data_IF_420678878222
#
_entry.id   IF_420678878222
#
_cell.length_a   1.000
_cell.length_b   1.000
_cell.length_c   1.000
_cell.angle_alpha   90.00
_cell.angle_beta   90.00
_cell.angle_gamma   90.00
#
_symmetry.space_group_name_H-M   'P 1'
#
loop_
_entity.id
_entity.type
_entity.pdbx_description
1 polymer ?
#
# COMPACT_ATOMS: atom_id res chain seq x y z
N UNK A 1 70.84 -9.64 -10.21
CA UNK A 1 69.91 -10.10 -9.27
C UNK A 1 69.13 -9.43 -8.70
N UNK A 2 67.73 -8.82 -9.20
CA UNK A 2 66.90 -8.04 -8.39
C UNK A 2 65.62 -9.07 -7.65
N UNK A 3 65.24 -8.96 -7.38
CA UNK A 3 64.14 -9.92 -6.33
C UNK A 3 63.04 -9.53 -6.87
N UNK A 4 62.22 -10.21 -7.49
CA UNK A 4 60.57 -10.32 -8.15
C UNK A 4 59.90 -9.88 -6.21
N UNK A 5 59.00 -8.81 -6.02
CA UNK A 5 58.70 -8.39 -4.42
C UNK A 5 57.66 -8.92 -4.71
N UNK A 6 56.77 -10.34 -4.32
CA UNK A 6 55.50 -10.19 -3.85
C UNK A 6 54.07 -9.34 -4.32
N UNK A 7 53.97 -9.38 -5.44
CA UNK A 7 52.04 -9.12 -6.14
C UNK A 7 51.26 -9.33 -5.16
N UNK A 8 51.05 -10.24 -4.75
CA UNK A 8 49.89 -11.27 -3.32
C UNK A 8 49.49 -11.26 -2.45
N UNK A 9 50.73 -10.39 -1.69
CA UNK A 9 49.82 -9.75 -0.32
C UNK A 9 49.55 -8.68 -0.21
N UNK A 10 50.17 -7.64 -1.61
CA UNK A 10 49.44 -6.23 -1.70
C UNK A 10 47.98 -6.32 -1.94
N UNK A 11 47.58 -7.19 -3.14
CA UNK A 11 46.65 -7.31 -3.69
C UNK A 11 45.34 -7.93 -2.63
N UNK A 12 45.84 -8.91 -1.96
CA UNK A 12 44.85 -9.30 -0.43
C UNK A 12 44.54 -8.17 0.42
N UNK A 13 45.37 -7.63 0.64
CA UNK A 13 45.30 -6.02 1.64
C UNK A 13 44.12 -5.31 0.59
N UNK A 14 44.81 -4.88 -0.74
CA UNK A 14 43.85 -3.89 -1.44
C UNK A 14 42.26 -4.57 -1.67
N UNK A 15 42.38 -5.96 -1.94
CA UNK A 15 40.61 -6.01 -1.64
C UNK A 15 39.63 -6.81 -0.07
N UNK A 16 40.65 -6.36 0.82
CA UNK A 16 40.48 -6.27 1.98
C UNK A 16 39.54 -5.06 2.22
N UNK A 17 40.74 -3.63 2.22
CA UNK A 17 40.21 -2.49 1.94
C UNK A 17 38.90 -2.33 1.31
N UNK A 18 38.88 -2.70 0.36
CA UNK A 18 37.59 -2.43 -0.95
C UNK A 18 36.20 -3.19 -0.01
N UNK A 19 36.35 -4.68 0.39
CA UNK A 19 35.37 -5.42 0.83
C UNK A 19 35.12 -4.07 2.21
N UNK A 20 35.65 -3.73 3.15
CA UNK A 20 35.47 -3.29 3.77
C UNK A 20 34.71 -2.17 4.05
N UNK A 21 35.01 -1.07 3.03
CA UNK A 21 34.12 -0.12 2.46
C UNK A 21 33.07 -0.24 2.01
N UNK A 22 32.62 -1.40 1.50
CA UNK A 22 31.29 -1.63 0.91
C UNK A 22 30.29 -1.88 1.91
N UNK A 23 31.15 -3.06 2.54
CA UNK A 23 29.94 -3.33 3.78
C UNK A 23 29.54 -2.01 5.05
N UNK A 24 30.70 -1.04 5.22
CA UNK A 24 30.93 -0.05 5.56
C UNK A 24 29.44 0.77 4.93
N UNK A 25 29.73 1.13 4.04
CA UNK A 25 28.46 1.84 2.98
C UNK A 25 27.40 1.36 3.00
N UNK A 26 27.18 -0.10 2.97
CA UNK A 26 25.76 -0.84 2.83
C UNK A 26 24.96 -0.90 4.51
N UNK A 27 26.11 -0.69 5.43
CA UNK A 27 25.40 -1.28 6.64
C UNK A 27 24.90 0.15 6.81
N UNK A 28 25.22 1.30 6.71
CA UNK A 28 24.99 2.81 6.98
C UNK A 28 24.31 3.16 5.76
N UNK A 29 23.69 2.59 4.89
CA UNK A 29 22.81 2.87 4.38
C UNK A 29 20.99 2.70 5.22
N UNK A 30 21.62 1.42 5.39
CA UNK A 30 20.33 0.59 6.59
C UNK A 30 20.07 1.52 7.79
N UNK A 31 20.57 2.50 8.30
CA UNK A 31 20.53 3.54 9.23
C UNK A 31 22.03 4.21 10.05
N UNK A 32 21.95 4.74 10.89
CA UNK A 32 22.56 5.62 11.93
C UNK A 32 23.59 4.01 12.74
N UNK A 33 24.41 3.62 13.12
CA UNK A 33 25.16 2.90 13.92
C UNK A 33 26.30 3.42 14.81
N UNK A 34 26.26 2.36 15.60
CA UNK A 34 27.78 2.45 16.96
C UNK A 34 28.38 1.76 15.96
N UNK A 35 29.92 2.51 16.33
CA UNK A 35 30.87 1.76 15.96
C UNK A 35 31.06 0.53 16.07
N UNK A 36 31.00 -0.04 17.41
CA UNK A 36 31.09 -1.71 17.80
C UNK A 36 29.59 -1.99 16.37
N UNK A 37 28.50 -1.89 16.42
CA UNK A 37 27.49 -2.72 15.61
C UNK A 37 28.73 -2.17 13.93
N UNK A 38 29.11 -1.11 13.89
CA UNK A 38 29.20 -0.99 12.29
C UNK A 38 30.77 -2.20 12.45
N UNK A 39 31.65 -2.44 13.01
CA UNK A 39 32.71 -3.79 13.24
C UNK A 39 32.14 -4.84 13.09
N UNK A 40 31.25 -5.48 14.38
CA UNK A 40 30.67 -6.40 14.43
C UNK A 40 29.38 -6.57 12.54
N UNK A 41 28.85 -5.88 11.88
CA UNK A 41 28.34 -6.09 10.78
C UNK A 41 29.14 -6.19 9.76
N UNK A 42 30.18 -5.87 9.91
CA UNK A 42 31.35 -5.51 8.64
C UNK A 42 32.55 -7.08 8.96
N UNK A 43 32.68 -7.36 9.76
CA UNK A 43 33.66 -8.88 10.35
C UNK A 43 32.35 -9.92 9.94
N UNK A 44 31.21 -9.51 10.39
CA UNK A 44 30.16 -11.16 9.92
C UNK A 44 30.06 -11.02 8.75
N UNK A 45 30.06 -10.01 7.78
CA UNK A 45 30.04 -10.37 6.25
C UNK A 45 31.46 -10.25 5.45
N UNK A 46 32.49 -10.12 5.78
CA UNK A 46 33.84 -9.87 5.20
C UNK A 46 34.63 -10.96 5.55
N UNK A 47 34.23 -11.25 6.99
CA UNK A 47 35.54 -12.04 7.80
C UNK A 47 35.63 -12.02 9.09
N UNK A 48 35.62 -13.04 10.02
CA UNK A 48 35.96 -12.55 11.42
C UNK A 48 37.77 -11.52 11.52
N UNK A 49 38.16 -11.29 11.12
CA UNK A 49 39.63 -10.71 10.74
C UNK A 49 39.72 -9.37 9.98
N UNK A 50 38.24 -9.26 9.96
CA UNK A 50 38.77 -7.89 8.69
C UNK A 50 38.97 -6.72 9.50
N UNK A 51 37.91 -6.30 10.75
CA UNK A 51 38.74 -5.56 11.89
C UNK A 51 39.33 -6.46 12.98
N UNK A 52 40.46 -6.16 13.20
CA UNK A 52 41.47 -6.39 14.61
C UNK A 52 40.67 -6.30 15.46
N UNK A 53 40.58 -8.11 16.20
CA UNK A 53 40.30 -7.45 17.85
C UNK A 53 40.95 -6.50 18.58
N UNK A 54 41.97 -6.23 18.31
CA UNK A 54 42.77 -5.12 19.24
C UNK A 54 42.43 -4.01 18.91
N UNK A 55 41.41 -3.49 19.70
CA UNK A 55 40.68 -2.04 19.81
C UNK A 55 41.57 -0.77 18.65
N UNK A 56 43.00 -0.74 19.16
CA UNK A 56 43.83 0.59 18.75
C UNK A 56 43.74 0.22 16.99
N UNK A 57 44.27 -1.19 16.70
CA UNK A 57 44.21 -1.27 15.56
C UNK A 57 42.96 -1.14 14.91
N UNK A 58 42.14 -1.70 15.26
CA UNK A 58 40.61 -1.52 13.97
C UNK A 58 40.22 -0.13 13.83
N UNK A 59 40.34 0.85 15.34
CA UNK A 59 40.14 2.09 14.76
C UNK A 59 40.99 2.74 13.71
N UNK A 60 42.50 2.64 13.84
CA UNK A 60 43.55 2.93 12.71
C UNK A 60 42.67 2.53 11.69
N UNK A 61 42.27 1.51 11.52
CA UNK A 61 41.60 0.92 10.09
C UNK A 61 40.66 1.29 9.79
N UNK A 62 39.57 1.70 10.81
CA UNK A 62 38.21 2.34 10.41
C UNK A 62 38.12 3.61 10.50
N UNK A 63 39.25 4.35 10.42
CA UNK A 63 39.44 5.67 10.25
C UNK A 63 40.29 5.62 8.70
N UNK A 64 41.22 5.19 8.61
CA UNK A 64 41.77 5.08 6.86
C UNK A 64 40.86 4.39 6.36
N UNK A 65 39.64 3.72 6.37
CA UNK A 65 38.96 3.17 5.27
C UNK A 65 37.54 4.26 5.49
N UNK A 66 37.53 5.26 6.43
CA UNK A 66 36.34 6.12 5.84
C UNK A 66 37.14 7.47 5.22
N UNK A 67 38.77 7.75 5.38
CA UNK A 67 39.58 8.50 4.64
C UNK A 67 39.38 8.11 3.57
N UNK A 68 39.60 7.04 2.90
CA UNK A 68 39.64 6.58 1.58
C UNK A 68 38.63 6.37 0.70
N UNK A 69 37.20 5.99 1.82
CA UNK A 69 36.07 6.40 0.91
C UNK A 69 35.69 7.60 0.62
N UNK A 70 35.86 8.30 1.57
CA UNK A 70 35.98 10.15 1.10
C UNK A 70 36.23 10.59 -0.19
N UNK A 71 38.15 10.35 0.21
CA UNK A 71 38.96 10.48 -0.62
C UNK A 71 38.61 9.79 -2.13
N UNK A 72 38.62 8.90 -2.19
CA UNK A 72 38.99 8.08 -3.49
C UNK A 72 37.01 8.19 -4.24
N UNK A 73 35.87 7.81 -3.22
CA UNK A 73 34.47 8.05 -3.58
C UNK A 73 33.62 9.04 -3.34
N UNK A 74 34.64 10.40 -2.79
CA UNK A 74 33.56 10.91 -2.16
C UNK A 74 32.44 10.96 -1.40
N UNK A 75 32.38 9.52 -0.23
CA UNK A 75 31.83 9.33 0.65
C UNK A 75 31.76 9.95 1.47
N UNK A 76 30.94 10.67 2.31
CA UNK A 76 30.81 11.22 3.34
C UNK A 76 30.07 10.38 4.71
N UNK A 77 30.80 9.94 5.40
CA UNK A 77 30.34 9.27 6.69
C UNK A 77 30.54 10.21 8.23
N UNK A 78 29.22 10.97 8.87
CA UNK A 78 29.68 11.58 9.89
C UNK A 78 28.89 10.81 11.24
N UNK A 79 29.89 11.38 12.15
CA UNK A 79 29.67 11.04 13.55
C UNK A 79 28.57 12.18 14.47
N UNK A 80 27.68 11.64 14.59
CA UNK A 80 27.00 12.52 15.94
C UNK A 80 27.31 11.75 17.38
N UNK A 81 27.41 13.21 17.84
CA UNK A 81 28.39 12.66 18.98
C UNK A 81 27.61 13.18 20.26
N UNK A 82 26.28 13.27 20.38
CA UNK A 82 25.33 13.56 20.82
C UNK A 82 24.56 11.88 20.88
N UNK A 83 24.17 11.47 19.66
CA UNK A 83 23.42 10.25 19.82
C UNK A 83 24.75 9.16 20.22
N UNK A 84 25.90 8.74 19.47
CA UNK A 84 27.23 8.12 20.05
C UNK A 84 27.15 7.15 18.24
N UNK A 85 26.39 7.93 17.41
CA UNK A 85 26.22 7.26 16.20
C UNK A 85 26.92 7.81 14.78
N UNK A 86 27.65 6.62 13.69
CA UNK A 86 27.68 7.40 12.51
C UNK A 86 26.69 7.09 11.79
N UNK A 87 26.84 8.32 11.09
CA UNK A 87 25.55 7.95 9.63
C UNK A 87 26.02 8.34 8.03
N UNK A 88 25.13 7.88 7.38
CA UNK A 88 25.53 7.99 5.86
C UNK A 88 25.26 9.57 5.41
N UNK A 89 25.86 10.69 5.38
CA UNK A 89 25.84 11.91 4.82
C UNK A 89 25.34 12.38 3.47
N UNK A 90 26.08 11.63 3.13
CA UNK A 90 26.31 11.35 1.38
C UNK A 90 27.47 9.77 0.55
N UNK A 91 26.40 9.02 -0.26
CA UNK A 91 26.87 7.96 -0.73
C UNK A 91 28.22 7.94 -1.74
N UNK A 92 28.49 9.42 -2.40
CA UNK A 92 29.09 10.31 -3.03
C UNK A 92 28.81 10.56 -3.89
N UNK A 93 30.01 10.47 -4.95
CA UNK A 93 29.44 10.92 -6.71
C UNK A 93 29.73 9.73 -7.38
N UNK A 94 29.60 8.55 -6.91
CA UNK A 94 29.60 7.37 -7.29
C UNK A 94 28.16 6.86 -7.55
N UNK A 95 28.05 6.24 -8.80
CA UNK A 95 26.19 5.69 -8.87
C UNK A 95 26.48 4.04 -8.02
N UNK A 96 26.00 4.20 -7.27
CA UNK A 96 25.91 2.52 -6.55
C UNK A 96 24.80 1.88 -6.89
N UNK A 97 23.72 1.73 -7.62
CA UNK A 97 22.75 1.64 -8.27
C UNK A 97 22.27 1.93 -9.83
N UNK A 98 22.56 1.46 -10.85
CA UNK A 98 22.23 1.71 -12.43
C UNK A 98 20.55 0.43 -12.57
N UNK A 99 19.72 1.36 -13.27
CA UNK A 99 18.83 0.87 -13.26
C UNK A 99 18.33 1.17 -15.07
N UNK A 100 17.88 -0.21 -15.35
CA UNK A 100 17.19 -0.07 -16.81
C UNK A 100 16.10 1.20 -17.36
N UNK A 101 15.96 2.00 -18.08
CA UNK A 101 15.62 2.67 -18.45
C UNK A 101 13.97 2.82 -17.90
N UNK A 102 13.45 1.32 -18.10
CA UNK A 102 12.02 0.64 -18.11
C UNK A 102 11.98 0.65 -16.94
N UNK A 103 13.09 0.50 -15.63
CA UNK A 103 12.86 0.83 -14.15
C UNK A 103 12.75 2.21 -14.03
N UNK A 104 13.32 2.94 -14.15
CA UNK A 104 13.29 4.87 -14.09
C UNK A 104 11.87 5.01 -14.82
N UNK A 105 11.11 4.69 -15.59
CA UNK A 105 9.75 5.03 -15.97
C UNK A 105 9.42 4.86 -14.66
N UNK A 106 9.16 3.34 -14.51
CA UNK A 106 8.23 2.51 -13.61
C UNK A 106 8.65 3.24 -12.14
N UNK A 107 9.77 4.01 -11.60
CA UNK A 107 9.87 4.94 -10.46
C UNK A 107 9.16 6.22 -11.05
N UNK A 108 9.41 6.31 -11.96
CA UNK A 108 8.29 7.76 -12.60
C UNK A 108 7.31 8.11 -11.84
N UNK A 109 6.48 7.03 -12.82
CA UNK A 109 5.02 6.71 -12.23
C UNK A 109 4.53 6.49 -11.19
N UNK A 110 5.31 5.61 -10.69
CA UNK A 110 5.00 5.70 -9.31
C UNK A 110 5.42 6.96 -7.60
N UNK A 111 6.18 7.78 -8.56
CA UNK A 111 6.55 9.04 -7.65
C UNK A 111 5.62 9.71 -8.35
N UNK A 112 4.97 9.71 -9.76
CA UNK A 112 3.61 10.71 -9.95
C UNK A 112 2.52 10.00 -9.18
N UNK A 113 2.07 8.93 -9.07
CA UNK A 113 0.56 8.56 -8.68
C UNK A 113 0.79 8.33 -6.54
N UNK A 114 1.78 8.97 -6.09
CA UNK A 114 2.10 9.29 -4.76
C UNK A 114 2.56 10.88 -4.60
N UNK A 115 2.39 11.27 -5.41
CA UNK A 115 2.95 13.37 -5.50
C UNK A 115 1.94 13.85 -4.47
N UNK A 116 0.66 13.13 -4.41
CA UNK A 116 -0.23 13.96 -4.10
C UNK A 116 -0.67 12.94 -2.30
N UNK A 117 -1.52 13.84 -1.50
CA UNK A 117 -1.35 13.18 -0.82
C UNK A 117 -2.29 11.76 -0.57
N UNK A 118 -1.70 10.72 -0.26
CA UNK A 118 -2.66 9.50 -0.45
C UNK A 118 -2.23 8.33 0.73
N UNK A 119 -2.49 7.28 0.53
CA UNK A 119 -2.14 6.02 1.53
C UNK A 119 -0.74 6.03 1.14
N UNK A 120 -0.02 6.09 2.54
CA UNK A 120 1.55 5.90 2.71
C UNK A 120 2.15 6.68 1.60
N UNK A 121 1.98 7.67 1.26
CA UNK A 121 2.58 8.81 0.17
C UNK A 121 3.69 9.20 0.85
N UNK A 122 3.87 9.45 2.08
CA UNK A 122 4.68 10.03 2.23
C UNK A 122 6.37 9.09 2.71
N UNK A 123 5.98 7.80 2.68
CA UNK A 123 6.87 6.70 2.59
C UNK A 123 7.44 6.22 1.39
N UNK A 124 6.40 6.09 0.60
CA UNK A 124 6.83 5.80 -0.92
C UNK A 124 7.72 6.41 -1.56
N UNK A 125 7.38 8.19 -1.24
CA UNK A 125 8.07 9.43 -1.57
C UNK A 125 9.64 9.33 -0.87
N UNK A 126 9.74 9.02 0.37
CA UNK A 126 10.92 8.68 1.69
C UNK A 126 11.94 7.41 0.52
N UNK A 127 11.37 6.59 0.44
CA UNK A 127 12.06 5.12 -0.29
C UNK A 127 12.54 5.81 -1.56
N UNK A 128 11.18 6.10 -2.27
CA UNK A 128 11.55 6.69 -3.92
C UNK A 128 13.19 7.65 -3.58
N UNK A 129 13.06 8.84 -2.64
CA UNK A 129 13.82 9.54 -2.71
C UNK A 129 15.20 9.41 -2.12
N UNK A 130 15.32 7.86 -1.37
CA UNK A 130 16.57 7.41 -0.78
C UNK A 130 17.13 6.43 -2.16
N UNK A 131 16.18 6.06 -2.75
CA UNK A 131 16.54 5.12 -4.37
C UNK A 131 17.33 6.68 -5.13
N UNK A 132 17.13 7.28 -5.52
CA UNK A 132 17.23 8.35 -6.39
C UNK A 132 19.06 8.88 -5.84
N UNK A 133 19.28 9.07 -4.77
CA UNK A 133 20.25 9.12 -4.32
C UNK A 133 21.49 8.07 -4.48
N UNK A 134 20.89 7.06 -5.10
CA UNK A 134 22.15 5.78 -5.32
C UNK A 134 22.11 6.03 -6.77
N UNK A 135 21.13 6.84 -7.65
CA UNK A 135 21.22 6.00 -9.08
C UNK A 135 22.52 7.68 -9.45
N UNK A 136 22.83 7.58 -11.14
CA UNK A 136 23.84 8.33 -11.33
C UNK A 136 22.87 9.83 -11.73
N UNK A 137 23.61 11.02 -11.63
CA UNK A 137 23.14 12.03 -11.97
C UNK A 137 22.01 12.43 -13.35
N UNK A 138 22.52 11.49 -14.58
CA UNK A 138 21.99 11.43 -15.68
C UNK A 138 20.68 10.94 -15.57
N UNK A 139 20.86 9.48 -14.36
CA UNK A 139 19.65 8.73 -14.47
C UNK A 139 18.41 10.24 -13.91
N UNK A 140 18.65 10.47 -12.91
CA UNK A 140 18.26 11.29 -11.75
C UNK A 140 16.97 11.99 -12.96
N UNK A 141 18.16 12.88 -13.83
CA UNK A 141 17.57 13.57 -14.96
C UNK A 141 16.21 13.50 -15.68
N UNK A 142 16.81 12.37 -15.90
CA UNK A 142 15.71 11.55 -16.50
C UNK A 142 14.28 11.41 -16.13
N UNK A 143 14.19 10.65 -14.72
CA UNK A 143 13.44 10.40 -13.87
C UNK A 143 12.61 11.73 -14.08
N UNK A 144 13.04 12.93 -13.54
CA UNK A 144 12.81 14.00 -13.19
C UNK A 144 11.32 14.44 -14.99
N UNK A 145 12.55 14.44 -15.73
CA UNK A 145 11.16 14.62 -17.12
C UNK A 145 10.23 13.92 -17.55
N UNK A 146 10.21 12.43 -16.91
CA UNK A 146 9.39 11.87 -17.24
C UNK A 146 8.57 11.57 -16.51
N UNK A 147 8.75 11.95 -15.08
CA UNK A 147 7.24 12.19 -14.22
C UNK A 147 6.08 12.86 -14.56
N UNK A 148 6.08 13.52 -15.39
CA UNK A 148 4.65 14.60 -16.18
C UNK A 148 4.10 13.42 -17.33
N UNK A 149 4.15 12.43 -17.71
CA UNK A 149 3.64 11.45 -19.12
C UNK A 149 2.56 10.90 -18.16
N UNK A 150 2.62 10.18 -17.25
CA UNK A 150 1.78 9.25 -16.19
C UNK A 150 0.98 9.73 -15.06
N UNK A 151 -0.16 10.11 -15.23
CA UNK A 151 -0.52 10.55 -13.62
C UNK A 151 -1.86 9.12 -12.96
N UNK A 152 -1.33 8.79 -11.97
CA UNK A 152 -2.65 8.21 -11.12
C UNK A 152 -2.95 8.67 -9.90
N UNK A 153 -4.24 9.03 -9.66
CA UNK A 153 -4.79 9.56 -8.53
C UNK A 153 -5.33 8.45 -7.51
N UNK A 154 -4.26 8.62 -6.49
CA UNK A 154 -4.45 8.01 -5.69
C UNK A 154 -5.15 8.87 -4.14
N UNK A 155 -6.18 10.38 -4.77
CA UNK A 155 -6.22 10.97 -3.78
C UNK A 155 -7.24 10.57 -2.42
N UNK A 156 -6.61 10.84 -0.94
CA UNK A 156 -7.75 10.33 -0.24
C UNK A 156 -9.06 11.39 -0.30
N UNK A 157 -10.07 11.41 0.04
CA UNK A 157 -11.60 11.66 -0.33
C UNK A 157 -12.30 11.73 1.01
N UNK A 158 -11.50 11.89 2.29
CA UNK A 158 -12.34 11.96 3.62
C UNK A 158 -11.68 13.19 4.02
N UNK A 159 -13.19 13.51 4.56
CA UNK A 159 -12.91 14.83 5.17
C UNK A 159 -12.20 15.34 6.43
N UNK A 160 -12.20 13.73 7.55
CA UNK A 160 -11.40 13.63 8.20
C UNK A 160 -10.40 12.93 8.53
N UNK A 161 -9.18 12.76 9.15
CA UNK A 161 -7.76 11.70 9.01
C UNK A 161 -8.87 10.54 9.85
N UNK A 162 -8.68 9.53 9.50
CA UNK A 162 -8.89 8.09 10.09
C UNK A 162 -7.94 8.28 11.61
N UNK A 163 -8.39 8.19 12.60
CA UNK A 163 -7.94 8.15 14.13
C UNK A 163 -6.45 7.25 14.09
N UNK A 164 -5.10 7.48 14.10
CA UNK A 164 -4.04 6.86 13.75
C UNK A 164 -4.37 5.14 14.92
N UNK A 165 -5.23 5.31 16.26
CA UNK A 165 -4.97 4.00 16.75
C UNK A 165 -6.21 2.91 16.26
N UNK A 166 -7.24 3.58 15.44
CA UNK A 166 -8.11 2.70 14.52
C UNK A 166 -7.04 2.53 13.73
N UNK A 167 -6.33 2.92 13.01
CA UNK A 167 -5.32 2.32 11.84
C UNK A 167 -4.65 1.56 12.43
N UNK A 168 -4.01 1.86 13.58
CA UNK A 168 -2.95 0.66 14.14
C UNK A 168 -3.58 -0.43 14.94
N UNK A 169 -4.63 -0.58 15.42
CA UNK A 169 -5.14 -1.09 16.07
C UNK A 169 -5.73 -2.62 14.78
N UNK A 170 -6.61 -2.35 13.53
CA UNK A 170 -6.82 -2.48 12.63
C UNK A 170 -5.48 -3.43 11.58
N UNK A 171 -4.57 -2.88 11.77
CA UNK A 171 -3.44 -3.48 11.34
C UNK A 171 -2.74 -4.54 12.54
N UNK A 172 -2.91 -4.08 13.45
CA UNK A 172 -2.47 -5.26 14.46
C UNK A 172 -3.48 -6.76 14.51
N UNK A 173 -4.14 -6.13 14.47
CA UNK A 173 -5.25 -7.40 14.06
C UNK A 173 -5.26 -8.54 13.07
N UNK A 174 -5.21 -7.58 12.22
CA UNK A 174 -4.87 -8.30 10.86
C UNK A 174 -3.32 -9.01 10.70
N UNK A 175 -2.28 -8.49 11.43
CA UNK A 175 -0.80 -8.45 11.50
C UNK A 175 -0.93 -10.04 12.14
N UNK A 176 -1.80 -9.71 13.22
CA UNK A 176 -1.93 -10.99 14.32
C UNK A 176 -2.96 -12.36 14.17
N UNK A 177 -3.58 -11.99 13.07
CA UNK A 177 -4.79 -13.14 12.71
C UNK A 177 -5.42 -13.39 13.56
N UNK A 178 -6.01 -11.91 14.41
CA UNK A 178 -6.96 -11.85 15.80
C UNK A 178 -8.32 -11.15 14.94
N UNK A 179 -9.81 -11.86 15.99
CA UNK A 179 -10.31 -11.23 16.09
C UNK A 179 -10.95 -9.36 16.45
N UNK A 180 -11.16 -9.04 15.94
CA UNK A 180 -11.39 -7.11 16.06
C UNK A 180 -12.88 -6.76 16.69
N UNK A 181 -13.08 -5.95 17.72
CA UNK A 181 -14.10 -5.40 18.10
C UNK A 181 -14.25 -4.07 18.11
N UNK A 182 -15.33 -3.45 17.41
CA UNK A 182 -15.59 -1.80 17.54
C UNK A 182 -17.03 -1.54 17.95
N UNK A 183 -17.31 -0.12 17.59
CA UNK A 183 -18.49 0.60 17.77
C UNK A 183 -18.72 1.06 16.26
N UNK A 184 -19.31 0.91 15.53
CA UNK A 184 -19.42 1.47 13.68
C UNK A 184 -20.54 2.63 13.79
N UNK A 185 -20.28 3.91 12.95
CA UNK A 185 -21.54 4.75 12.97
C UNK A 185 -21.45 4.29 11.11
N UNK A 186 -22.63 3.86 10.85
CA UNK A 186 -23.63 4.04 9.84
C UNK A 186 -24.07 4.88 9.08
N UNK A 187 -23.52 5.68 7.70
CA UNK A 187 -24.48 6.43 7.61
C UNK A 187 -25.53 5.73 6.59
N UNK A 188 -26.31 5.67 7.02
CA UNK A 188 -27.62 5.23 6.60
C UNK A 188 -29.21 5.59 6.26
N UNK A 189 -29.46 6.21 5.06
CA UNK A 189 -30.49 7.06 4.80
C UNK A 189 -30.91 8.13 5.50
N UNK A 190 -29.58 8.89 5.97
CA UNK A 190 -30.29 10.49 6.52
C UNK A 190 -30.24 9.99 8.15
N UNK A 191 -29.96 8.61 8.98
CA UNK A 191 -29.97 8.36 10.59
C UNK A 191 -28.48 8.18 10.78
N UNK A 192 -28.37 8.26 12.05
CA UNK A 192 -26.89 7.57 12.29
C UNK A 192 -26.69 6.54 13.09
N UNK A 193 -27.07 5.30 12.08
CA UNK A 193 -27.38 4.10 13.15
C UNK A 193 -26.09 3.83 13.99
N UNK A 194 -25.83 3.33 15.10
CA UNK A 194 -24.98 2.88 15.79
C UNK A 194 -24.74 1.42 15.88
N UNK A 195 -23.71 0.65 15.20
CA UNK A 195 -23.39 -0.33 15.11
C UNK A 195 -22.52 -0.76 16.20
N UNK A 196 -22.18 -2.45 16.99
CA UNK A 196 -21.71 -2.42 17.48
C UNK A 196 -20.84 -4.21 16.76
N UNK A 197 -19.62 -3.98 16.39
CA UNK A 197 -19.30 -5.31 15.60
C UNK A 197 -18.15 -5.86 15.94
N UNK A 198 -18.21 -7.74 15.98
CA UNK A 198 -17.04 -8.49 15.89
C UNK A 198 -17.17 -9.07 14.43
N UNK A 199 -15.41 -8.74 14.05
CA UNK A 199 -15.05 -9.24 12.93
C UNK A 199 -13.74 -9.95 12.86
N UNK A 200 -13.76 -10.90 11.66
CA UNK A 200 -12.33 -11.42 11.46
C UNK A 200 -11.83 -10.39 10.37
N UNK A 201 -11.01 -9.84 10.79
CA UNK A 201 -10.58 -8.47 9.94
C UNK A 201 -9.08 -9.41 8.42
N UNK A 202 -9.52 -8.87 7.47
CA UNK A 202 -8.48 -9.83 6.37
C UNK A 202 -7.73 -8.69 6.12
N UNK A 203 -7.40 -7.77 5.10
CA UNK A 203 -7.26 -6.63 4.51
C UNK A 203 -7.37 -5.33 4.69
N UNK A 204 -6.92 -4.44 4.93
CA UNK A 204 -6.92 -2.73 4.31
C UNK A 204 -7.21 -2.45 2.89
N UNK A 205 -7.73 -2.03 2.09
CA UNK A 205 -8.17 -2.17 0.87
C UNK A 205 -8.41 -0.49 0.76
N UNK A 206 -7.57 0.34 -0.04
CA UNK A 206 -7.83 1.55 -0.26
C UNK A 206 -8.64 1.69 -1.53
N UNK A 207 -9.73 2.00 -2.20
CA UNK A 207 -10.99 1.93 -2.58
C UNK A 207 -11.51 3.14 -3.25
N UNK A 208 -11.64 4.38 -4.18
CA UNK A 208 -12.48 5.29 -4.56
C UNK A 208 -12.18 6.08 -3.27
N UNK A 209 -10.81 6.31 -2.95
CA UNK A 209 -10.51 7.66 -2.20
C UNK A 209 -10.64 7.89 -0.60
N UNK A 210 -11.02 6.16 -0.32
CA UNK A 210 -11.42 6.07 0.92
C UNK A 210 -10.69 4.52 1.27
N UNK A 211 -10.37 4.27 2.59
CA UNK A 211 -9.98 3.27 2.98
C UNK A 211 -11.28 2.37 4.16
N UNK A 212 -11.07 0.98 3.56
CA UNK A 212 -12.21 0.12 4.15
C UNK A 212 -11.40 -1.35 4.73
N UNK A 213 -11.84 -1.55 5.68
CA UNK A 213 -11.92 -2.60 5.84
C UNK A 213 -12.69 -3.89 5.84
N UNK A 214 -11.59 -4.64 4.91
CA UNK A 214 -12.80 -6.27 4.13
C UNK A 214 -12.31 -6.88 5.69
N UNK A 215 -13.47 -7.76 6.20
CA UNK A 215 -13.54 -8.43 7.00
C UNK A 215 -14.86 -9.58 7.04
N UNK A 216 -15.05 -10.58 7.68
CA UNK A 216 -16.04 -11.10 7.77
C UNK A 216 -16.60 -10.54 9.25
N UNK A 217 -17.78 -10.52 9.04
CA UNK A 217 -18.65 -9.81 10.45
C UNK A 217 -19.50 -11.06 10.88
N UNK A 218 -18.71 -11.72 11.90
CA UNK A 218 -19.34 -12.49 13.17
C UNK A 218 -20.54 -12.27 13.83
N UNK A 219 -20.79 -10.85 14.31
CA UNK A 219 -21.57 -10.66 14.74
C UNK A 219 -21.87 -8.83 15.07
N UNK A 220 -23.00 -8.62 14.00
CA UNK A 220 -23.37 -6.97 14.43
C UNK A 220 -24.74 -6.67 15.51
N UNK A 221 -24.71 -5.81 15.64
CA UNK A 221 -25.85 -5.64 16.85
C UNK A 221 -26.21 -3.80 16.91
N UNK A 222 -27.57 -3.73 16.54
CA UNK A 222 -27.43 -2.27 16.77
C UNK A 222 -27.89 -2.23 18.07
N UNK A 223 -27.07 -0.86 18.66
CA UNK A 223 -26.89 -0.15 19.71
C UNK A 223 -28.46 0.32 20.39
N UNK A 224 -29.29 0.70 19.62
CA UNK A 224 -30.32 1.86 19.78
C UNK A 224 -31.42 0.22 19.88
N UNK A 225 -31.97 0.01 18.71
CA UNK A 225 -32.73 -1.54 18.66
C UNK A 225 -32.30 -2.78 19.23
N UNK A 226 -31.26 -3.32 19.39
CA UNK A 226 -31.12 -4.81 19.85
C UNK A 226 -30.94 -5.94 18.65
N UNK A 227 -31.32 -5.09 17.56
CA UNK A 227 -31.44 -6.16 16.29
C UNK A 227 -29.73 -6.67 16.26
N UNK A 228 -29.94 -8.11 15.83
CA UNK A 228 -28.80 -8.97 15.79
C UNK A 228 -28.60 -9.03 14.27
N UNK A 229 -27.80 -9.37 13.60
CA UNK A 229 -27.22 -9.63 12.80
C UNK A 229 -26.02 -10.82 12.23
N UNK A 230 -25.71 -11.72 11.88
CA UNK A 230 -24.59 -12.61 11.54
C UNK A 230 -23.99 -13.44 10.46
N UNK A 231 -22.54 -13.45 10.40
CA UNK A 231 -22.10 -14.25 9.70
C UNK A 231 -22.36 -13.63 7.70
N UNK A 232 -21.38 -12.23 7.52
CA UNK A 232 -21.76 -11.77 6.52
C UNK A 232 -20.14 -10.87 5.68
N UNK A 233 -20.10 -11.27 5.06
CA UNK A 233 -18.83 -10.54 4.46
C UNK A 233 -19.19 -8.47 3.97
N UNK A 234 -18.60 -7.91 4.46
CA UNK A 234 -18.30 -6.66 4.62
C UNK A 234 -17.01 -5.87 4.05
N UNK A 235 -16.96 -4.75 3.54
CA UNK A 235 -16.34 -3.52 3.23
C UNK A 235 -16.67 -2.38 4.75
N UNK A 236 -16.38 -2.53 5.74
CA UNK A 236 -16.37 -1.50 6.33
C UNK A 236 -15.66 -0.15 6.12
N UNK A 237 -16.29 1.09 6.26
CA UNK A 237 -15.33 2.56 5.97
C UNK A 237 -14.59 2.63 7.11
N UNK A 238 -12.88 2.72 7.42
CA UNK A 238 -12.68 2.91 8.41
C UNK A 238 -12.73 4.34 9.41
N UNK A 239 -13.07 5.01 8.65
CA UNK A 239 -13.60 6.61 8.94
C UNK A 239 -15.24 6.35 10.10
N UNK A 240 -16.31 5.26 9.71
CA UNK A 240 -17.12 4.68 10.57
C UNK A 240 -16.57 4.24 11.69
N UNK A 241 -15.43 3.61 12.22
CA UNK A 241 -15.02 3.09 13.08
C UNK A 241 -14.78 3.44 13.87
N UNK A 242 -15.46 3.85 15.50
CA UNK A 242 -15.35 4.68 16.83
C UNK A 242 -14.26 4.34 17.63
N UNK A 243 -13.92 5.59 17.47
CA UNK A 243 -12.40 5.35 18.82
C UNK A 243 -12.64 5.67 20.13
N UNK A 244 -13.30 4.52 20.37
CA UNK A 244 -13.45 4.26 22.03
C UNK A 244 -13.11 3.07 22.60
N UNK A 245 -13.80 2.52 23.41
CA UNK A 245 -13.31 1.51 24.64
C UNK A 245 -13.69 -0.06 24.23
N UNK A 246 -14.56 0.12 22.71
CA UNK A 246 -14.54 -0.64 22.18
C UNK A 246 -14.17 -1.46 21.13
N UNK A 247 -13.62 -0.54 20.81
CA UNK A 247 -12.24 -1.06 19.59
C UNK A 247 -10.92 -1.75 20.19
N UNK A 248 -10.95 -2.73 20.35
CA UNK A 248 -10.12 -3.95 20.44
C UNK A 248 -10.01 -4.90 19.84
N UNK A 249 -8.66 -5.16 19.93
CA UNK A 249 -8.14 -6.52 19.17
C UNK A 249 -8.40 -7.94 20.38
N UNK A 250 -9.16 -8.59 19.58
CA UNK A 250 -9.79 -10.02 20.57
C UNK A 250 -8.92 -10.72 20.81
N UNK A 251 -8.62 -11.89 22.18
CA UNK A 251 -7.91 -12.75 21.75
C UNK A 251 -7.82 -14.09 20.99
N UNK A 252 -9.09 -14.27 20.12
CA UNK A 252 -9.71 -15.37 19.34
C UNK A 252 -8.85 -15.00 18.15
N UNK A 253 -8.29 -16.02 17.71
CA UNK A 253 -7.28 -15.98 16.29
C UNK A 253 -8.72 -16.63 15.16
N UNK A 254 -8.09 -15.94 14.46
CA UNK A 254 -8.89 -16.19 12.91
C UNK A 254 -8.69 -17.99 12.69
N UNK A 255 -9.67 -18.42 11.98
CA UNK A 255 -9.37 -19.74 11.47
C UNK A 255 -8.19 -19.61 10.08
N UNK A 256 -7.48 -20.93 9.61
CA UNK A 256 -6.67 -20.82 8.48
C UNK A 256 -7.72 -20.75 7.28
N UNK A 257 -7.18 -19.51 6.67
CA UNK A 257 -8.07 -19.05 5.52
C UNK A 257 -8.84 -17.93 5.70
N UNK A 258 -9.42 -17.75 4.77
CA UNK A 258 -10.83 -16.90 4.83
C UNK A 258 -11.81 -17.59 4.23
N UNK A 259 -12.89 -17.03 5.07
CA UNK A 259 -14.13 -17.71 5.16
C UNK A 259 -14.50 -17.57 3.21
N UNK A 260 -15.49 -18.44 3.11
CA UNK A 260 -16.08 -18.02 1.90
C UNK A 260 -16.60 -17.69 1.44
N UNK A 261 -16.71 -16.78 0.10
CA UNK A 261 -17.44 -15.73 -0.29
C UNK A 261 -18.78 -16.44 -0.93
N UNK A 262 -20.04 -15.72 -0.71
CA UNK A 262 -21.30 -16.40 -1.19
C UNK A 262 -21.17 -15.27 -2.87
N UNK A 263 -21.05 -15.46 -3.88
CA UNK A 263 -21.19 -14.73 -5.17
C UNK A 263 -23.08 -15.37 -5.23
N UNK A 264 -22.96 -13.75 -5.94
CA UNK A 264 -24.21 -13.60 -6.48
C UNK A 264 -24.17 -13.06 -7.96
N UNK A 265 -25.10 -13.82 -8.55
CA UNK A 265 -25.72 -13.68 -9.81
C UNK A 265 -25.39 -11.90 -10.30
N UNK A 266 -25.12 -11.50 -11.47
CA UNK A 266 -25.50 -10.34 -12.01
C UNK A 266 -25.87 -10.70 -13.61
N UNK A 267 -26.84 -10.10 -14.18
CA UNK A 267 -26.96 -9.81 -15.31
C UNK A 267 -27.73 -8.34 -15.48
N UNK A 268 -26.59 -7.52 -16.30
CA UNK A 268 -26.95 -6.35 -17.36
C UNK A 268 -27.00 -6.29 -18.50
N UNK A 269 -27.91 -5.18 -19.10
CA UNK A 269 -27.44 -4.69 -20.65
C UNK A 269 -27.06 -3.23 -20.16
N UNK A 270 -25.81 -3.13 -21.28
CA UNK A 270 -25.27 -1.77 -21.73
C UNK A 270 -25.88 -1.51 -22.83
N UNK A 271 -26.48 -0.23 -23.02
CA UNK A 271 -26.82 0.60 -24.24
C UNK A 271 -25.31 0.26 -25.03
N UNK A 272 -25.78 0.46 -26.42
CA UNK A 272 -24.63 0.56 -27.78
C UNK A 272 -23.41 1.73 -27.31
N UNK A 273 -23.99 2.95 -27.03
CA UNK A 273 -22.92 3.77 -26.76
C UNK A 273 -22.06 3.68 -25.63
N UNK A 274 -22.76 2.97 -24.60
CA UNK A 274 -22.00 2.74 -23.41
C UNK A 274 -20.91 1.46 -23.86
N UNK A 275 -21.36 0.41 -24.45
CA UNK A 275 -20.56 -0.83 -25.30
C UNK A 275 -19.69 -0.83 -26.73
N UNK A 276 -20.04 0.79 -27.47
CA UNK A 276 -19.26 0.83 -28.57
C UNK A 276 -17.79 0.83 -28.56
N UNK A 277 -17.26 1.74 -27.69
CA UNK A 277 -15.20 1.22 -27.45
C UNK A 277 -14.84 -0.18 -26.31
N UNK A 278 -16.01 -1.21 -26.27
CA UNK A 278 -15.82 -2.65 -25.45
C UNK A 278 -15.96 -2.73 -24.68
N UNK A 279 -16.11 -3.40 -23.63
CA UNK A 279 -17.31 -3.85 -22.50
C UNK A 279 -15.98 -3.38 -21.03
N UNK A 280 -15.61 -2.39 -20.26
CA UNK A 280 -14.91 -3.26 -18.68
C UNK A 280 -15.18 -4.14 -18.01
N UNK A 281 -14.14 -4.65 -17.71
CA UNK A 281 -14.51 -5.75 -16.95
C UNK A 281 -14.25 -5.46 -15.37
N UNK A 282 -15.50 -5.29 -14.94
CA UNK A 282 -15.59 -4.69 -13.62
C UNK A 282 -15.85 -5.82 -12.76
N UNK A 283 -16.43 -7.40 -12.82
CA UNK A 283 -16.56 -8.24 -12.44
C UNK A 283 -15.77 -9.05 -12.48
N UNK A 284 -15.37 -10.24 -11.76
CA UNK A 284 -15.12 -11.37 -12.49
C UNK A 284 -15.26 -12.73 -13.55
N UNK A 285 -15.32 -13.14 -14.50
CA UNK A 285 -15.96 -14.40 -14.92
C UNK A 285 -16.90 -13.89 -16.29
N UNK A 286 -16.98 -12.29 -16.55
CA UNK A 286 -17.69 -11.56 -16.94
C UNK A 286 -17.72 -12.19 -18.83
N UNK A 287 -19.50 -13.25 -18.67
CA UNK A 287 -19.73 -13.59 -20.22
C UNK A 287 -20.39 -12.41 -20.78
N UNK A 288 -19.86 -12.49 -22.27
CA UNK A 288 -20.23 -10.87 -23.02
C UNK A 288 -20.94 -11.15 -23.98
N UNK A 289 -22.24 -10.93 -24.16
CA UNK A 289 -23.24 -11.51 -25.55
C UNK A 289 -23.70 -10.16 -26.15
N UNK A 290 -22.62 -9.93 -27.26
CA UNK A 290 -23.60 -8.65 -28.61
C UNK A 290 -24.70 -8.92 -29.16
N UNK A 291 -25.70 -8.06 -28.73
CA UNK A 291 -27.00 -8.10 -29.42
C UNK A 291 -26.97 -7.37 -31.08
N UNK A 292 -28.14 -7.39 -32.47
CA UNK A 292 -27.97 -7.07 -33.55
C UNK A 292 -28.10 -5.45 -33.03
N UNK A 293 -28.78 -4.83 -32.37
CA UNK A 293 -28.93 -3.78 -32.14
C UNK A 293 -27.82 -2.56 -31.51
N UNK A 294 -27.10 -3.33 -31.55
CA UNK A 294 -25.13 -3.08 -30.82
C UNK A 294 -25.49 -2.60 -29.66
N UNK A 295 -26.29 -3.19 -28.23
CA UNK A 295 -26.14 -3.54 -27.24
C UNK A 295 -25.37 -4.50 -26.70
N UNK A 296 -24.99 -4.61 -25.53
CA UNK A 296 -24.43 -5.83 -25.17
C UNK A 296 -25.31 -6.02 -23.56
N UNK A 297 -25.09 -7.76 -23.68
CA UNK A 297 -25.53 -8.57 -22.60
C UNK A 297 -24.72 -8.92 -21.90
N UNK A 298 -24.03 -8.76 -20.22
CA UNK A 298 -23.18 -9.12 -19.23
C UNK A 298 -24.04 -10.25 -18.61
N UNK A 299 -23.33 -11.24 -18.50
CA UNK A 299 -23.56 -11.93 -16.69
C UNK A 299 -22.19 -12.09 -16.14
N UNK A 300 -22.02 -12.19 -15.29
CA UNK A 300 -21.21 -11.98 -14.46
C UNK A 300 -21.79 -12.64 -12.30
N UNK A 301 -21.08 -12.89 -11.33
CA UNK A 301 -20.62 -13.04 -10.60
C UNK A 301 -20.18 -12.28 -9.61
N UNK A 302 -20.33 -11.13 -8.55
CA UNK A 302 -19.89 -10.56 -7.68
C UNK A 302 -19.88 -11.22 -6.31
N UNK A 303 -19.65 -10.74 -5.49
CA UNK A 303 -19.58 -10.75 -4.21
C UNK A 303 -19.92 -9.69 -3.53
N UNK A 304 -20.23 -8.86 -3.80
CA UNK A 304 -20.70 -7.61 -3.44
C UNK A 304 -21.80 -6.61 -4.15
N UNK A 305 -22.92 -7.79 -4.39
CA UNK A 305 -24.15 -6.58 -5.05
C UNK A 305 -23.85 -5.24 -5.09
N UNK A 306 -24.31 -5.00 -3.50
CA UNK A 306 -24.39 -3.25 -3.34
C UNK A 306 -23.20 -2.37 -4.35
N UNK A 307 -22.05 -2.52 -3.77
CA UNK A 307 -20.82 -2.49 -5.03
C UNK A 307 -21.02 -2.72 -6.01
N UNK A 308 -21.36 -3.61 -6.87
CA UNK A 308 -22.13 -3.82 -8.21
C UNK A 308 -22.74 -2.89 -8.59
N UNK A 309 -23.98 -2.53 -8.17
CA UNK A 309 -24.85 -1.61 -8.50
C UNK A 309 -24.47 -0.39 -8.11
N UNK A 310 -23.55 0.22 -7.55
CA UNK A 310 -22.87 1.49 -7.78
C UNK A 310 -22.22 1.86 -8.60
N UNK A 311 -21.08 0.97 -9.42
CA UNK A 311 -20.40 0.33 -9.94
C UNK A 311 -21.25 0.80 -11.78
N UNK A 312 -22.80 0.06 -11.49
CA UNK A 312 -23.35 0.12 -12.56
C UNK A 312 -23.55 1.19 -12.87
N UNK A 313 -24.50 2.07 -12.23
CA UNK A 313 -24.95 3.43 -12.01
C UNK A 313 -24.13 4.24 -12.72
N UNK A 314 -22.66 3.73 -12.14
CA UNK A 314 -22.38 5.12 -13.36
C UNK A 314 -22.22 5.23 -14.75
N UNK A 315 -22.94 4.54 -15.37
CA UNK A 315 -23.16 4.61 -16.52
C UNK A 315 -24.82 5.10 -17.08
N UNK A 316 -26.03 5.52 -15.71
CA UNK A 316 -26.34 6.23 -15.93
C UNK A 316 -27.91 5.22 -17.16
N UNK A 317 -28.41 6.01 -17.59
CA UNK A 317 -29.46 5.57 -18.47
C UNK A 317 -28.86 4.57 -19.50
N UNK A 318 -27.70 4.36 -19.88
CA UNK A 318 -27.15 3.44 -20.67
C UNK A 318 -26.67 2.00 -19.70
N UNK A 319 -27.11 2.08 -18.52
CA UNK A 319 -26.80 0.57 -17.95
C UNK A 319 -28.45 0.45 -16.95
N UNK A 320 -28.85 -0.99 -17.57
CA UNK A 320 -29.87 -1.80 -16.85
C UNK A 320 -29.70 -3.11 -16.27
N UNK A 321 -29.79 -3.02 -15.13
CA UNK A 321 -29.83 -4.47 -14.38
C UNK A 321 -30.67 -5.35 -14.91
N UNK A 322 -30.49 -6.54 -15.49
CA UNK A 322 -31.91 -7.33 -16.22
C UNK A 322 -31.64 -8.76 -14.83
N UNK A 323 -31.47 -8.83 -14.09
CA UNK A 323 -30.93 -10.28 -13.46
C UNK A 323 -30.23 -10.27 -12.36
N UNK A 324 -30.35 -11.04 -11.21
CA UNK A 324 -29.73 -11.20 -10.11
C UNK A 324 -30.51 -10.11 -8.85
N UNK A 325 -31.29 -11.22 -7.75
CA UNK A 325 -32.11 -10.58 -7.14
C UNK A 325 -31.72 -9.73 -6.12
N UNK A 326 -30.55 -9.91 -5.61
CA UNK A 326 -30.23 -8.30 -4.34
C UNK A 326 -29.45 -7.38 -6.01
N UNK A 327 -29.34 -7.58 -6.57
CA UNK A 327 -28.52 -6.67 -7.41
C UNK A 327 -29.96 -5.86 -7.74
N UNK A 328 -31.04 -6.46 -8.50
CA UNK A 328 -32.40 -5.61 -8.53
C UNK A 328 -32.69 -5.15 -7.34
N UNK A 329 -32.90 -5.64 -6.18
CA UNK A 329 -33.79 -5.21 -5.34
C UNK A 329 -32.34 -3.88 -4.80
N UNK A 330 -31.29 -4.06 -5.05
CA UNK A 330 -30.37 -2.98 -4.48
C UNK A 330 -30.47 -1.71 -5.78
N UNK A 331 -30.58 -2.25 -6.82
CA UNK A 331 -30.63 -1.20 -7.70
C UNK A 331 -32.32 -0.27 -7.79
N UNK A 332 -33.14 -0.82 -7.81
CA UNK A 332 -34.71 -0.22 -7.50
C UNK A 332 -34.83 0.57 -6.32
N UNK A 333 -34.00 -0.15 -4.98
CA UNK A 333 -34.03 0.84 -3.91
C UNK A 333 -33.59 1.74 -4.05
N UNK A 334 -32.48 2.64 -5.08
CA UNK A 334 -31.48 3.48 -4.96
C UNK A 334 -31.93 4.43 -6.31
N UNK A 335 -32.42 4.23 -7.21
CA UNK A 335 -33.02 4.47 -8.39
C UNK A 335 -34.19 5.28 -8.13
N UNK A 336 -34.85 4.48 -6.82
CA UNK A 336 -36.70 4.89 -6.10
C UNK A 336 -36.07 6.24 -5.64
N UNK A 337 -35.23 6.22 -4.48
CA UNK A 337 -34.70 7.08 -3.85
C UNK A 337 -34.32 8.35 -4.56
N UNK A 338 -33.39 7.91 -5.88
CA UNK A 338 -33.42 9.04 -6.46
C UNK A 338 -34.38 10.02 -7.68
N UNK A 339 -35.38 9.17 -7.84
CA UNK A 339 -36.57 9.66 -8.43
C UNK A 339 -37.31 10.26 -7.38
N UNK A 340 -37.34 9.59 -6.40
CA UNK A 340 -38.16 10.75 -4.65
C UNK A 340 -37.29 12.08 -4.97
N UNK A 341 -36.13 11.76 -4.79
CA UNK A 341 -35.58 13.42 -4.35
C UNK A 341 -35.44 14.24 -5.71
N UNK A 342 -35.96 13.97 -6.85
CA UNK A 342 -35.72 14.77 -8.13
C UNK A 342 -37.35 14.97 -8.23
N UNK A 343 -38.22 14.68 -7.57
CA UNK A 343 -39.71 14.78 -7.60
C UNK A 343 -40.42 13.97 -8.89
N UNK A 344 -39.51 12.78 -9.56
CA UNK A 344 -40.00 12.60 -10.71
C UNK A 344 -40.90 11.13 -10.29
N UNK A 345 -41.01 10.79 -9.20
CA UNK A 345 -42.45 9.52 -8.80
C UNK A 345 -43.95 10.59 -8.99
N UNK A 346 -44.71 10.05 -9.45
CA UNK A 346 -46.25 9.84 -9.64
C UNK A 346 -46.59 10.55 -8.17
N UNK A 347 -46.80 11.50 -7.95
CA UNK A 347 -48.08 11.87 -7.12
C UNK A 347 -48.80 10.55 -6.87
N UNK A 348 -49.04 9.70 -6.15
CA UNK A 348 -50.25 8.42 -5.81
C UNK A 348 -51.30 9.38 -5.13
N UNK A 349 -52.18 9.67 -6.44
CA UNK A 349 -53.73 10.44 -6.04
C UNK A 349 -54.21 9.86 -4.72
N UNK A 350 -54.39 9.66 -4.09
CA UNK A 350 -54.99 9.09 -2.51
C UNK A 350 -56.69 8.87 -3.31
#
# INVERSE_FOLDING_TARGET
MKAVINGRGDRNRSWLVIKRGLALVRRLLRGPASKESLLMAINSEVGPDAYSEESSAAERAFKRDRETLHEELGVIITFDRRAGVYWLESPGNHAWLDLPDEHLAAMATIYQTFKQNGPDAERVRAFLDTLATLLPAERISRIERQRDVISVELRELDERPIPTRVMTEVRRAIAQRQQLSFNYRAAVSGHKIFLYHEVEPYDLVFRVGHWYLECFDLFTRDVESGEQRQDEHRYLRLQGIVDDDRLQVLPQRLPPGRRPRKLFSLRYRLAREAAHHGVSRHFPDMQIQRQEDGSVIVEAKTPDPWMAVRTLLGYGENCVVLGGEEALREMHRRVAGMAKHYDLLPVEVR
#
